data_IF_280698087702
#
_entry.id   IF_280698087702
#
_cell.length_a   1.000
_cell.length_b   1.000
_cell.length_c   1.000
_cell.angle_alpha   90.00
_cell.angle_beta   90.00
_cell.angle_gamma   90.00
#
_symmetry.space_group_name_H-M   'P 1'
#
loop_
_entity.id
_entity.type
_entity.pdbx_description
1 polymer ?
#
# COMPACT_ATOMS: atom_id res chain seq x y z
N UNK A 1 2.36 29.00 0.20
CA UNK A 1 2.77 27.60 0.10
C UNK A 1 1.75 26.90 1.03
N UNK A 2 1.07 25.83 0.67
CA UNK A 2 0.09 25.01 1.94
C UNK A 2 1.01 23.94 2.56
N UNK A 3 1.27 24.42 3.72
CA UNK A 3 2.08 23.06 4.57
C UNK A 3 1.26 21.60 4.58
N UNK A 4 0.34 21.43 4.67
CA UNK A 4 -0.55 19.99 4.61
C UNK A 4 -0.73 19.53 3.63
N UNK A 5 -0.25 20.11 2.03
CA UNK A 5 0.29 19.50 0.60
C UNK A 5 1.33 18.37 0.61
N UNK A 6 2.24 19.27 1.63
CA UNK A 6 3.42 18.48 1.60
C UNK A 6 3.64 17.34 2.80
N UNK A 7 2.55 17.52 3.94
CA UNK A 7 2.47 16.45 4.79
C UNK A 7 1.79 15.00 3.98
N UNK A 8 0.71 15.56 3.01
CA UNK A 8 -0.03 14.39 2.49
C UNK A 8 0.83 13.84 1.62
N UNK A 9 1.70 14.44 0.34
CA UNK A 9 2.34 14.29 -0.18
C UNK A 9 3.65 12.90 0.39
N UNK A 10 4.57 13.43 1.24
CA UNK A 10 4.91 12.62 2.28
C UNK A 10 4.43 11.05 2.85
N UNK A 11 3.04 11.62 3.50
CA UNK A 11 2.79 10.53 3.62
C UNK A 11 1.71 9.29 2.64
N UNK A 12 1.31 9.71 1.42
CA UNK A 12 1.30 8.58 0.66
C UNK A 12 2.55 8.20 -0.22
N UNK A 13 4.14 8.66 -0.08
CA UNK A 13 5.23 8.64 -0.87
C UNK A 13 5.91 7.22 0.21
N UNK A 14 5.63 7.06 1.74
CA UNK A 14 5.60 6.09 2.71
C UNK A 14 4.65 4.89 2.82
N UNK A 15 3.59 5.38 2.34
CA UNK A 15 2.78 4.46 2.51
C UNK A 15 2.72 3.89 0.99
N UNK A 16 2.99 4.28 -0.15
CA UNK A 16 3.20 3.26 -1.19
C UNK A 16 4.31 2.69 -1.21
N UNK A 17 5.16 2.94 -0.76
CA UNK A 17 6.78 2.37 -0.85
C UNK A 17 6.67 1.45 0.57
N UNK A 18 5.60 1.58 0.94
CA UNK A 18 5.90 0.55 2.47
C UNK A 18 7.08 0.75 3.69
N UNK A 19 7.20 2.33 3.36
CA UNK A 19 8.50 1.91 4.77
C UNK A 19 7.89 2.06 5.92
N UNK A 20 6.52 2.78 6.10
CA UNK A 20 6.58 3.02 7.78
C UNK A 20 5.65 1.28 8.19
N UNK A 21 5.69 0.03 7.21
CA UNK A 21 5.59 -1.27 7.69
C UNK A 21 6.68 -1.84 8.69
N UNK A 22 6.33 -2.67 8.71
CA UNK A 22 7.21 -3.93 9.57
C UNK A 22 7.49 -4.87 8.30
N UNK A 23 6.88 -5.19 6.96
CA UNK A 23 6.95 -5.89 5.94
C UNK A 23 8.56 -6.11 5.38
N UNK A 24 9.01 -4.73 5.05
CA UNK A 24 10.32 -4.54 4.31
C UNK A 24 11.02 -4.84 5.08
N UNK A 25 11.14 -4.36 6.54
CA UNK A 25 12.21 -5.48 7.60
C UNK A 25 12.56 -6.88 7.35
N UNK A 26 11.09 -7.57 7.60
CA UNK A 26 10.73 -8.82 7.49
C UNK A 26 11.56 -9.73 6.33
N UNK A 27 10.87 -9.04 5.13
CA UNK A 27 11.84 -9.32 3.90
C UNK A 27 13.31 -9.63 3.80
N UNK A 28 14.00 -8.40 4.04
CA UNK A 28 15.08 -8.06 4.57
C UNK A 28 15.70 -9.04 5.28
N UNK A 29 15.33 -9.62 6.49
CA UNK A 29 15.56 -10.65 7.38
C UNK A 29 15.56 -12.03 6.25
N UNK A 30 15.01 -12.40 5.58
CA UNK A 30 14.88 -13.42 4.53
C UNK A 30 15.99 -12.76 3.32
N UNK A 31 16.43 -12.07 3.18
CA UNK A 31 17.41 -11.45 2.22
C UNK A 31 18.86 -12.71 2.15
N UNK A 32 19.56 -12.95 1.07
CA UNK A 32 20.77 -13.43 1.53
C UNK A 32 21.81 -12.17 1.38
N UNK A 33 23.36 -12.63 2.24
CA UNK A 33 24.07 -11.83 2.17
C UNK A 33 24.39 -11.15 1.41
N UNK A 34 24.66 -11.79 -0.15
CA UNK A 34 24.89 -11.62 -1.54
C UNK A 34 24.23 -10.90 -2.27
N UNK A 35 22.85 -10.23 -1.47
CA UNK A 35 21.77 -9.16 -2.13
C UNK A 35 22.42 -7.84 -2.58
N UNK A 36 22.23 -7.33 -3.22
CA UNK A 36 22.09 -5.90 -3.23
C UNK A 36 20.92 -5.16 -3.06
N UNK A 37 20.98 -4.65 -1.62
CA UNK A 37 19.44 -4.29 -0.96
C UNK A 37 19.54 -2.09 -1.65
N UNK A 38 20.84 -1.60 -2.11
CA UNK A 38 20.90 -0.71 -2.42
C UNK A 38 20.09 -0.41 -3.69
N UNK A 39 20.32 -0.96 -4.59
CA UNK A 39 20.08 -1.35 -5.66
C UNK A 39 18.85 -2.09 -6.19
N UNK A 40 18.26 -2.63 -5.21
CA UNK A 40 16.81 -3.49 -5.11
C UNK A 40 16.13 -2.08 -4.98
N UNK A 41 16.25 -1.77 -3.73
CA UNK A 41 15.68 -0.16 -2.58
C UNK A 41 15.14 0.72 -3.96
N UNK A 42 16.54 1.42 -4.75
CA UNK A 42 16.38 1.90 -6.07
C UNK A 42 15.43 1.28 -7.12
N UNK A 43 15.00 0.17 -7.49
CA UNK A 43 14.49 -0.32 -8.51
C UNK A 43 12.69 -0.23 -7.71
N UNK A 44 12.43 -0.52 -6.69
CA UNK A 44 11.60 -0.54 -5.88
C UNK A 44 10.85 0.63 -6.26
N UNK A 45 11.49 1.64 -5.87
CA UNK A 45 11.25 3.23 -5.89
C UNK A 45 10.84 3.84 -7.08
N UNK A 46 11.93 3.60 -7.65
CA UNK A 46 11.54 4.02 -9.59
C UNK A 46 10.13 3.32 -10.24
N UNK A 47 9.90 1.87 -10.05
CA UNK A 47 8.65 1.38 -10.53
C UNK A 47 7.20 1.56 -9.91
N UNK A 48 7.75 1.64 -8.68
CA UNK A 48 6.33 2.22 -7.85
C UNK A 48 5.73 3.70 -8.21
N UNK A 49 7.14 4.14 -8.63
CA UNK A 49 6.59 5.84 -8.91
C UNK A 49 6.57 6.09 -10.44
N UNK A 50 6.46 5.22 -11.44
CA UNK A 50 6.31 4.78 -12.86
C UNK A 50 4.83 4.60 -12.64
N UNK A 51 4.60 3.34 -11.74
CA UNK A 51 3.29 2.54 -11.75
C UNK A 51 1.91 3.82 -11.39
N UNK A 52 2.48 4.71 -10.15
CA UNK A 52 1.48 6.09 -9.58
C UNK A 52 1.33 6.89 -11.19
N UNK A 53 2.99 6.76 -11.42
CA UNK A 53 2.66 8.04 -12.31
C UNK A 53 1.43 7.72 -13.76
N UNK A 54 1.88 6.04 -14.55
CA UNK A 54 1.00 5.63 -15.19
C UNK A 54 -0.48 5.20 -15.34
N UNK A 55 -1.06 5.11 -13.74
CA UNK A 55 -2.41 5.19 -13.17
C UNK A 55 -2.56 6.26 -13.31
N UNK A 56 -2.40 7.43 -12.76
CA UNK A 56 -2.38 9.07 -12.73
C UNK A 56 -2.85 8.70 -13.76
N UNK A 57 -2.19 9.13 -14.85
CA UNK A 57 -2.30 9.66 -16.26
C UNK A 57 -3.64 8.49 -17.23
N UNK A 58 -4.08 7.62 -16.40
CA UNK A 58 -5.08 6.96 -17.05
C UNK A 58 -6.21 7.50 -16.39
N UNK A 59 -6.03 7.91 -15.17
CA UNK A 59 -7.33 7.98 -14.13
C UNK A 59 -7.89 9.46 -13.85
N UNK A 60 -6.78 10.33 -14.00
CA UNK A 60 -7.37 11.40 -14.34
C UNK A 60 -7.91 11.72 -15.57
N UNK A 61 -7.70 11.80 -16.75
CA UNK A 61 -8.40 12.27 -17.89
C UNK A 61 -9.66 11.25 -17.89
N UNK A 62 -9.54 9.55 -17.41
CA UNK A 62 -11.06 9.06 -17.66
C UNK A 62 -12.25 9.91 -16.51
N UNK A 63 -11.40 10.53 -15.38
CA UNK A 63 -12.43 11.54 -14.55
C UNK A 63 -13.25 12.79 -15.14
N UNK A 64 -12.03 12.94 -15.92
CA UNK A 64 -12.63 14.97 -16.55
C UNK A 64 -13.59 14.29 -17.66
N UNK A 65 -13.89 13.08 -18.39
CA UNK A 65 -14.47 12.55 -19.47
C UNK A 65 -15.61 12.16 -18.66
N UNK A 66 -15.59 11.61 -17.79
CA UNK A 66 -16.77 11.09 -17.00
C UNK A 66 -17.39 12.02 -16.13
N UNK A 67 -16.90 12.72 -16.11
CA UNK A 67 -17.60 14.09 -15.15
C UNK A 67 -17.81 14.09 -14.06
N UNK A 68 -16.46 13.60 -13.59
CA UNK A 68 -15.97 13.54 -12.03
C UNK A 68 -15.72 15.11 -11.24
N UNK A 69 -16.20 15.77 -10.57
CA UNK A 69 -15.40 16.70 -9.32
C UNK A 69 -13.66 16.14 -8.98
N UNK A 70 -12.71 16.37 -9.90
CA UNK A 70 -11.79 16.63 -9.65
C UNK A 70 -10.99 16.64 -7.86
N UNK A 71 -12.32 17.09 -7.41
CA UNK A 71 -11.41 17.09 -5.66
C UNK A 71 -12.20 15.87 -4.84
N UNK A 72 -12.87 14.86 -6.03
CA UNK A 72 -13.57 13.97 -4.96
C UNK A 72 -12.86 12.64 -5.40
N UNK A 73 -12.48 12.70 -4.42
CA UNK A 73 -11.55 11.97 -3.97
C UNK A 73 -11.66 10.14 -2.97
N UNK A 74 -11.15 9.02 -3.14
CA UNK A 74 -11.31 7.84 -2.16
C UNK A 74 -12.15 6.52 -2.88
N UNK A 75 -12.36 5.73 -2.58
CA UNK A 75 -12.44 4.26 -3.08
C UNK A 75 -14.06 4.72 -4.51
N UNK A 76 -14.59 5.63 -4.25
CA UNK A 76 -15.39 5.88 -4.89
C UNK A 76 -14.90 6.17 -6.97
N UNK A 77 -13.31 6.55 -6.42
CA UNK A 77 -12.85 6.42 -7.60
C UNK A 77 -12.60 5.73 -8.65
N UNK A 78 -12.53 4.35 -8.19
CA UNK A 78 -12.17 3.20 -8.92
C UNK A 78 -13.58 2.01 -8.91
N UNK A 79 -14.95 2.52 -8.76
CA UNK A 79 -15.82 1.64 -8.45
C UNK A 79 -17.09 2.45 -9.03
N UNK A 80 -16.87 4.07 -9.03
CA UNK A 80 -18.24 4.21 -9.64
C UNK A 80 -17.31 5.44 -10.96
N UNK A 81 -16.60 5.98 -10.61
CA UNK A 81 -15.94 6.70 -11.99
C UNK A 81 -15.22 6.08 -13.00
N UNK A 82 -14.18 4.73 -12.99
CA UNK A 82 -13.46 4.04 -13.44
C UNK A 82 -14.43 3.31 -14.59
N UNK A 83 -15.43 2.47 -13.59
CA UNK A 83 -16.98 1.71 -14.29
C UNK A 83 -17.70 3.01 -15.60
N UNK A 84 -17.95 3.80 -15.12
CA UNK A 84 -18.75 4.95 -16.22
C UNK A 84 -17.45 5.30 -17.42
N UNK A 85 -16.36 5.00 -17.20
CA UNK A 85 -15.41 5.20 -18.19
C UNK A 85 -15.18 3.86 -18.92
N UNK A 86 -15.41 2.48 -18.90
CA UNK A 86 -14.98 1.90 -19.65
C UNK A 86 -16.62 1.40 -20.17
N UNK A 87 -17.94 1.76 -19.45
CA UNK A 87 -18.93 1.45 -20.41
C UNK A 87 -19.15 2.22 -21.32
N UNK A 88 -18.32 3.54 -21.43
CA UNK A 88 -18.35 4.34 -22.83
C UNK A 88 -17.38 3.81 -23.70
N UNK A 89 -16.63 2.98 -23.47
CA UNK A 89 -15.76 1.98 -24.32
C UNK A 89 -15.87 0.84 -24.96
N UNK A 90 -15.88 0.92 -26.34
CA UNK A 90 -15.92 0.18 -27.85
C UNK A 90 -14.94 -1.23 -26.83
N UNK A 91 -15.97 -2.68 -26.34
CA UNK A 91 -15.20 -3.41 -25.52
C UNK A 91 -15.01 -3.17 -24.17
N UNK A 92 -15.75 -1.80 -23.44
CA UNK A 92 -14.84 -2.08 -22.00
C UNK A 92 -15.13 -2.63 -20.89
N UNK A 93 -16.09 -4.03 -21.28
CA UNK A 93 -17.07 -4.98 -20.19
C UNK A 93 -14.78 -5.79 -20.33
N UNK A 94 -14.54 -6.11 -21.65
CA UNK A 94 -13.18 -6.75 -21.02
C UNK A 94 -12.27 -6.33 -20.34
N UNK A 95 -12.03 -4.86 -20.61
CA UNK A 95 -11.39 -3.95 -19.92
C UNK A 95 -11.22 -3.75 -18.46
N UNK A 96 -12.28 -3.07 -18.13
CA UNK A 96 -13.11 -3.45 -16.91
C UNK A 96 -12.36 -4.90 -16.10
N UNK A 97 -12.83 -6.01 -16.80
CA UNK A 97 -12.86 -7.53 -16.26
C UNK A 97 -11.40 -7.60 -15.81
N UNK A 98 -10.39 -7.17 -16.59
CA UNK A 98 -8.56 -7.35 -17.12
C UNK A 98 -8.04 -6.69 -15.91
N UNK A 99 -8.53 -4.85 -15.92
CA UNK A 99 -8.33 -4.27 -14.90
C UNK A 99 -9.44 -4.81 -13.50
N UNK A 100 -10.22 -4.92 -13.20
CA UNK A 100 -10.24 -5.54 -11.55
C UNK A 100 -9.46 -6.79 -11.23
N UNK A 101 -9.45 -7.58 -12.15
CA UNK A 101 -8.64 -8.87 -11.74
C UNK A 101 -6.44 -8.48 -11.91
N UNK A 102 -6.50 -7.30 -12.19
CA UNK A 102 -5.09 -6.72 -11.76
C UNK A 102 -5.31 -6.00 -10.47
N UNK A 103 -6.30 -5.87 -10.30
CA UNK A 103 -6.72 -4.92 -8.86
C UNK A 103 -6.68 -5.65 -7.76
N UNK A 104 -7.23 -6.95 -7.90
CA UNK A 104 -7.50 -8.06 -6.64
C UNK A 104 -6.17 -8.58 -7.01
N UNK A 105 -5.59 -9.11 -7.64
CA UNK A 105 -3.33 -9.23 -7.73
C UNK A 105 -2.87 -8.53 -7.33
N UNK A 106 -2.50 -7.22 -7.16
CA UNK A 106 -1.77 -6.18 -6.55
C UNK A 106 -2.45 -5.95 -5.33
N UNK A 107 -3.58 -6.00 -4.57
CA UNK A 107 -4.47 -5.69 -3.55
C UNK A 107 -4.39 -6.96 -2.84
N UNK A 108 -3.47 -8.35 -2.89
CA UNK A 108 -3.35 -9.66 -2.50
C UNK A 108 -1.94 -9.39 -2.03
N UNK A 109 -1.01 -9.25 -3.60
CA UNK A 109 0.08 -9.45 -3.01
C UNK A 109 0.63 -8.05 -2.18
N UNK A 110 -0.21 -7.28 -1.53
CA UNK A 110 0.17 -6.14 -0.69
C UNK A 110 -0.52 -6.96 0.67
N UNK A 111 -1.36 -7.65 0.79
CA UNK A 111 -1.83 -8.34 1.78
C UNK A 111 -0.77 -9.38 2.17
N UNK A 112 -0.21 -10.24 1.21
CA UNK A 112 0.58 -10.86 1.98
C UNK A 112 2.12 -10.65 3.08
N UNK A 113 2.18 -9.36 2.15
CA UNK A 113 3.25 -8.41 2.56
C UNK A 113 3.38 -8.06 3.86
N UNK A 114 2.03 -7.30 4.33
CA UNK A 114 1.74 -6.86 5.41
C UNK A 114 1.39 -8.62 6.82
N UNK A 115 1.01 -9.32 6.51
CA UNK A 115 0.26 -10.43 7.30
C UNK A 115 1.65 -11.05 7.47
N UNK A 116 2.73 -11.08 6.56
CA UNK A 116 3.93 -11.90 7.00
C UNK A 116 4.49 -11.68 8.50
N UNK A 117 4.04 -10.02 8.92
CA UNK A 117 4.70 -10.12 10.08
C UNK A 117 4.24 -10.96 11.50
N UNK A 118 2.78 -10.34 11.69
CA UNK A 118 2.38 -10.64 12.78
C UNK A 118 1.73 -12.36 12.11
N UNK A 119 2.30 -13.00 11.17
CA UNK A 119 2.03 -14.57 11.46
C UNK A 119 3.76 -15.10 12.11
N UNK A 120 4.79 -14.44 10.81
CA UNK A 120 6.21 -14.41 11.70
C UNK A 120 6.26 -14.55 12.91
N UNK A 121 5.19 -13.48 13.38
CA UNK A 121 5.21 -13.50 15.53
C UNK A 121 4.75 -14.59 15.88
N UNK A 122 4.03 -15.18 15.08
CA UNK A 122 3.32 -15.78 16.07
C UNK A 122 3.32 -17.57 16.08
N UNK A 123 4.46 -17.75 14.61
CA UNK A 123 5.32 -18.68 14.31
C UNK A 123 6.20 -18.57 15.47
N UNK A 124 7.36 -17.97 15.71
CA UNK A 124 8.24 -17.79 16.57
C UNK A 124 8.33 -17.34 17.96
N UNK A 125 7.12 -16.84 18.05
CA UNK A 125 6.64 -16.60 19.55
C UNK A 125 5.99 -17.19 20.28
N UNK A 126 4.91 -17.75 19.96
CA UNK A 126 3.58 -18.58 20.46
C UNK A 126 3.73 -20.28 19.53
N UNK A 127 4.90 -20.74 18.49
CA UNK A 127 5.26 -21.91 17.85
C UNK A 127 4.04 -22.47 17.62
N UNK A 128 3.03 -21.21 16.42
CA UNK A 128 2.08 -21.97 15.62
C UNK A 128 2.79 -22.60 14.43
N UNK A 129 1.65 -23.32 13.79
CA UNK A 129 2.46 -23.86 12.45
C UNK A 129 1.93 -22.77 11.62
N UNK A 130 2.40 -22.87 10.21
CA UNK A 130 2.27 -21.41 9.09
C UNK A 130 0.69 -21.73 8.43
N UNK A 131 0.21 -22.57 8.27
CA UNK A 131 -1.47 -22.61 8.39
C UNK A 131 -2.12 -22.07 9.49
N UNK A 132 -2.09 -22.19 10.19
CA UNK A 132 -2.78 -21.93 11.30
C UNK A 132 -2.47 -20.26 11.74
N UNK A 133 -1.41 -19.94 11.95
CA UNK A 133 -0.70 -18.36 12.07
C UNK A 133 -1.69 -17.41 10.69
N UNK A 134 -1.31 -18.12 9.05
CA UNK A 134 -2.14 -17.31 8.32
C UNK A 134 -3.52 -17.39 8.66
N UNK A 135 -4.19 -18.21 9.01
CA UNK A 135 -5.96 -18.34 9.14
C UNK A 135 -6.41 -17.65 10.25
N UNK A 136 -5.34 -17.63 11.50
CA UNK A 136 -6.03 -17.14 12.41
C UNK A 136 -5.62 -15.33 12.23
N UNK A 137 -4.78 -14.68 11.56
CA UNK A 137 -4.73 -13.60 11.30
C UNK A 137 -5.71 -13.15 9.90
N UNK A 138 -5.92 -13.92 9.07
CA UNK A 138 -6.86 -13.73 7.90
C UNK A 138 -8.14 -13.63 8.62
N UNK A 139 -8.70 -14.14 9.45
CA UNK A 139 -9.99 -14.39 10.52
C UNK A 139 -9.75 -13.16 10.89
N UNK A 140 -8.76 -12.71 11.98
CA UNK A 140 -8.89 -11.59 12.65
C UNK A 140 -9.14 -10.17 12.04
N UNK A 141 -7.97 -10.25 10.37
CA UNK A 141 -8.16 -9.04 9.90
C UNK A 141 -9.57 -8.92 8.89
N UNK A 142 -10.45 -10.07 8.84
CA UNK A 142 -11.90 -10.06 8.48
C UNK A 142 -12.35 -9.27 9.00
N UNK A 143 -12.65 -9.68 10.06
CA UNK A 143 -13.18 -9.34 11.41
C UNK A 143 -13.42 -7.65 11.40
N UNK A 144 -12.03 -7.34 11.97
CA UNK A 144 -11.36 -6.02 11.79
C UNK A 144 -11.76 -5.00 10.71
N UNK A 145 -11.57 -5.44 9.41
CA UNK A 145 -12.08 -4.88 8.46
C UNK A 145 -13.46 -4.66 8.11
N UNK A 146 -14.27 -5.97 8.51
CA UNK A 146 -15.64 -5.32 8.95
C UNK A 146 -16.39 -4.48 9.85
N UNK A 147 -15.66 -4.29 10.90
CA UNK A 147 -15.65 -3.79 11.95
C UNK A 147 -15.58 -1.82 11.58
N UNK A 148 -14.39 -1.74 11.10
CA UNK A 148 -13.87 -0.72 10.90
C UNK A 148 -14.10 0.47 9.61
N UNK A 149 -15.21 -0.85 9.03
CA UNK A 149 -16.12 0.03 7.66
C UNK A 149 -16.28 1.82 7.53
N UNK A 150 -17.35 1.71 8.31
CA UNK A 150 -17.65 3.29 9.19
C UNK A 150 -16.47 4.39 9.34
N UNK A 151 -15.40 3.78 9.45
CA UNK A 151 -14.20 4.92 9.75
C UNK A 151 -13.10 4.39 9.18
N UNK A 152 -13.18 3.80 8.39
CA UNK A 152 -11.83 3.72 7.19
C UNK A 152 -10.86 4.69 6.76
N UNK A 153 -12.02 5.55 6.09
CA UNK A 153 -11.39 6.72 5.70
C UNK A 153 -10.35 7.54 6.75
N UNK A 154 -10.99 7.88 7.75
CA UNK A 154 -10.27 8.79 8.90
C UNK A 154 -9.49 8.35 9.29
N UNK A 155 -9.32 6.37 9.32
CA UNK A 155 -8.62 5.72 9.82
C UNK A 155 -7.54 6.01 9.52
N UNK A 156 -7.89 5.35 7.64
CA UNK A 156 -6.42 5.85 6.41
C UNK A 156 -5.70 7.39 6.47
N UNK A 157 -6.67 8.21 6.50
CA UNK A 157 -5.51 9.47 6.93
C UNK A 157 -5.00 9.43 7.54
N UNK A 158 -5.28 9.33 8.98
CA UNK A 158 -4.44 9.50 10.32
C UNK A 158 -3.26 8.58 10.14
N UNK A 159 -3.52 7.22 9.76
CA UNK A 159 -2.19 6.34 9.12
C UNK A 159 -1.72 7.15 8.47
N UNK A 160 -1.94 7.31 7.26
CA UNK A 160 -1.37 8.01 6.11
C UNK A 160 -0.31 9.45 6.73
N UNK A 161 -1.02 10.08 7.26
CA UNK A 161 -1.16 11.90 8.06
C UNK A 161 -0.01 11.41 8.91
N UNK A 162 0.07 10.70 9.70
CA UNK A 162 0.62 10.76 10.82
C UNK A 162 1.60 9.45 11.53
N UNK A 163 1.35 8.04 11.36
CA UNK A 163 1.73 7.15 11.51
C UNK A 163 2.77 6.69 10.76
N UNK A 164 2.75 6.82 9.81
CA UNK A 164 3.54 6.79 8.39
C UNK A 164 4.94 7.74 8.53
N UNK A 165 4.44 8.92 8.08
CA UNK A 165 5.88 10.11 8.36
C UNK A 165 6.54 9.75 9.85
N UNK A 166 5.81 9.48 10.80
CA UNK A 166 6.53 9.58 12.12
C UNK A 166 7.06 8.02 12.38
N UNK A 167 6.45 7.16 11.72
CA UNK A 167 7.24 5.85 11.42
C UNK A 167 8.92 5.62 10.60
N UNK A 168 8.53 6.06 9.65
CA UNK A 168 9.65 6.75 8.71
C UNK A 168 10.76 7.13 9.59
N UNK A 169 10.47 8.78 10.17
CA UNK A 169 11.21 9.42 10.54
C UNK A 169 12.21 8.43 12.15
N UNK A 170 11.90 7.96 13.08
CA UNK A 170 12.04 6.91 13.91
C UNK A 170 12.76 5.94 13.36
N UNK A 171 12.80 5.13 12.23
CA UNK A 171 13.12 4.00 11.85
C UNK A 171 14.84 4.76 10.99
N UNK A 172 14.80 6.03 10.13
CA UNK A 172 15.68 6.79 9.38
C UNK A 172 16.80 7.08 11.50
N UNK A 173 16.16 7.86 11.89
CA UNK A 173 17.38 8.03 14.00
C UNK A 173 17.55 6.33 14.12
N UNK A 174 16.79 5.60 14.31
CA UNK A 174 17.69 4.61 14.79
C UNK A 174 18.46 3.67 13.87
N UNK A 175 19.02 3.80 11.92
CA UNK A 175 19.42 3.45 11.44
C UNK A 175 20.70 4.38 11.80
N UNK A 176 20.29 5.53 11.48
CA UNK A 176 21.48 6.31 11.52
C UNK A 176 22.19 6.35 13.03
N UNK A 177 21.90 6.02 13.93
CA UNK A 177 22.28 6.09 15.31
C UNK A 177 23.16 4.59 15.49
N UNK A 178 22.45 3.23 14.90
CA UNK A 178 23.15 2.35 14.69
C UNK A 178 24.39 2.23 13.59
N UNK A 179 24.19 2.84 12.73
CA UNK A 179 25.48 2.89 11.56
C UNK A 179 26.88 3.86 12.51
N UNK A 180 26.47 4.74 13.39
CA UNK A 180 27.94 5.38 13.96
C UNK A 180 28.40 4.48 14.60
N UNK A 181 27.43 3.19 15.09
CA UNK A 181 27.85 2.37 16.33
C UNK A 181 28.77 1.11 15.60
N UNK A 182 28.26 0.78 14.26
CA UNK A 182 29.28 -0.34 13.62
C UNK A 182 30.53 0.59 12.85
#
# INVERSE_FOLDING_TARGET
MNPRLWIYAFGQAFFSLSIAGNGTVIYGSYLSETEDVVSSARNVAIFDTLAALLASFVIIPGMAVGGAELSSGGPGLMFIYLVNVFNGMPGGKIVGIVFYICVLFAGMSSLVNLYEAPVATLEERFGFKRPVAVGSIAVVGCIVALVIQGIVSGWMDAVSIYICPLGAMLAAIMFFRLSERT
#
